data_IF_447213311392
#
_entry.id   IF_447213311392
#
_cell.length_a   1.000
_cell.length_b   1.000
_cell.length_c   1.000
_cell.angle_alpha   90.00
_cell.angle_beta   90.00
_cell.angle_gamma   90.00
#
_symmetry.space_group_name_H-M   'P 1'
#
loop_
_entity.id
_entity.type
_entity.pdbx_description
1 polymer ?
#
# COMPACT_ATOMS: atom_id res chain seq x y z
N UNK A 1 -34.71 55.41 -17.98
CA UNK A 1 -35.56 54.86 -18.13
C UNK A 1 -35.63 53.53 -16.61
N UNK A 2 -36.93 53.46 -16.24
CA UNK A 2 -37.27 52.96 -14.69
C UNK A 2 -37.46 50.95 -16.11
N UNK A 3 -37.60 50.08 -14.96
CA UNK A 3 -38.23 49.04 -14.80
C UNK A 3 -37.86 48.39 -14.09
N UNK A 4 -38.32 48.46 -12.34
CA UNK A 4 -38.24 47.29 -11.88
C UNK A 4 -39.08 46.35 -11.77
N UNK A 5 -39.06 45.14 -11.74
CA UNK A 5 -40.16 44.19 -10.94
C UNK A 5 -39.34 43.16 -10.07
N UNK A 6 -39.69 43.05 -8.35
CA UNK A 6 -39.53 42.55 -7.97
C UNK A 6 -40.62 40.40 -7.97
N UNK A 7 -40.77 39.55 -8.19
CA UNK A 7 -41.99 38.99 -7.49
C UNK A 7 -41.23 37.50 -6.12
N UNK A 8 -41.74 38.10 -5.68
CA UNK A 8 -41.36 36.96 -4.35
C UNK A 8 -42.46 35.52 -5.09
N UNK A 9 -42.28 34.64 -4.62
CA UNK A 9 -42.95 33.09 -4.44
C UNK A 9 -42.39 32.24 -3.54
N UNK A 10 -42.58 32.21 -2.35
CA UNK A 10 -42.38 31.56 -0.95
C UNK A 10 -43.38 30.34 -1.11
N UNK A 11 -42.69 29.21 -1.62
CA UNK A 11 -43.01 27.78 -0.77
C UNK A 11 -42.20 26.72 -0.17
N UNK A 12 -42.68 26.48 1.01
CA UNK A 12 -41.68 25.39 2.10
C UNK A 12 -42.11 24.15 1.27
N UNK A 13 -40.73 23.37 1.57
CA UNK A 13 -40.40 22.14 2.12
C UNK A 13 -39.28 21.92 2.36
N UNK A 14 -38.82 21.83 3.47
CA UNK A 14 -39.22 20.35 4.30
C UNK A 14 -37.72 19.32 4.36
N UNK A 15 -37.59 18.71 5.28
CA UNK A 15 -36.20 17.86 5.85
C UNK A 15 -34.80 18.23 5.69
N UNK A 16 -34.23 18.64 6.62
CA UNK A 16 -33.05 18.28 7.20
C UNK A 16 -32.71 16.62 6.46
N UNK A 17 -31.56 16.72 5.22
CA UNK A 17 -31.25 15.53 5.31
C UNK A 17 -29.45 15.46 5.39
N UNK A 18 -29.51 15.09 6.64
CA UNK A 18 -27.73 14.72 6.90
C UNK A 18 -26.95 14.23 5.74
N UNK A 19 -25.41 15.04 5.52
CA UNK A 19 -25.16 13.97 4.51
C UNK A 19 -24.36 12.85 5.35
N UNK A 20 -24.60 12.00 4.73
CA UNK A 20 -23.85 11.09 5.44
C UNK A 20 -23.50 9.95 5.07
N UNK A 21 -22.30 10.07 5.89
CA UNK A 21 -21.18 9.27 4.85
C UNK A 21 -21.44 7.95 4.24
N UNK A 22 -20.43 7.62 3.56
CA UNK A 22 -20.91 6.24 3.07
C UNK A 22 -20.34 4.80 3.50
N UNK A 23 -22.22 4.37 3.69
CA UNK A 23 -22.66 3.71 5.05
C UNK A 23 -21.54 2.17 4.68
N UNK A 24 -21.37 1.95 5.68
CA UNK A 24 -20.56 0.19 5.70
C UNK A 24 -21.19 -0.43 5.61
N UNK A 25 -21.69 -1.91 5.11
CA UNK A 25 -22.41 -2.99 4.83
C UNK A 25 -22.84 -3.15 6.30
N UNK A 26 -24.25 -3.06 7.01
CA UNK A 26 -24.40 -3.72 8.27
C UNK A 26 -24.64 -4.93 8.52
N UNK A 27 -23.93 -5.50 8.95
CA UNK A 27 -23.82 -7.07 9.53
C UNK A 27 -25.76 -7.27 9.96
N UNK A 28 -25.78 -8.47 8.82
CA UNK A 28 -27.12 -9.34 9.27
C UNK A 28 -27.07 -9.06 10.96
N UNK A 29 -28.59 -8.61 11.08
CA UNK A 29 -28.83 -9.16 12.19
C UNK A 29 -28.61 -9.81 13.05
N UNK A 30 -27.79 -10.45 14.02
CA UNK A 30 -27.64 -11.75 14.62
C UNK A 30 -28.70 -11.13 15.60
N UNK A 31 -29.74 -11.97 15.95
CA UNK A 31 -30.42 -12.19 17.11
C UNK A 31 -29.47 -12.68 17.85
N UNK A 32 -29.44 -11.30 19.27
CA UNK A 32 -28.73 -11.37 20.14
C UNK A 32 -29.83 -12.39 20.74
N UNK A 33 -29.78 -13.75 20.92
CA UNK A 33 -29.97 -14.52 22.12
C UNK A 33 -29.02 -14.50 23.21
N UNK A 34 -29.52 -13.86 24.19
CA UNK A 34 -28.87 -12.97 25.36
C UNK A 34 -28.23 -14.49 26.22
N UNK A 35 -27.03 -14.68 25.77
CA UNK A 35 -25.73 -15.32 26.77
C UNK A 35 -26.26 -15.42 28.49
N UNK A 36 -27.28 -14.72 29.16
CA UNK A 36 -28.06 -14.92 30.20
C UNK A 36 -28.98 -16.00 30.11
N UNK A 37 -29.06 -16.93 29.14
CA UNK A 37 -30.56 -17.78 29.19
C UNK A 37 -29.63 -19.31 29.45
N UNK A 38 -28.42 -19.38 29.32
CA UNK A 38 -27.69 -20.71 29.03
C UNK A 38 -26.90 -20.86 30.94
N UNK A 39 -27.37 -20.01 32.17
CA UNK A 39 -26.45 -20.49 33.62
C UNK A 39 -28.33 -20.78 34.59
N UNK A 40 -29.56 -21.32 33.92
CA UNK A 40 -30.17 -21.40 34.95
C UNK A 40 -30.83 -22.57 33.95
N UNK A 41 -30.67 -23.86 34.60
CA UNK A 41 -31.14 -24.78 34.71
C UNK A 41 -30.57 -26.15 34.77
N UNK A 42 -30.21 -26.16 36.47
CA UNK A 42 -29.93 -27.21 37.32
C UNK A 42 -30.81 -28.39 37.24
N UNK A 43 -30.42 -29.93 36.82
CA UNK A 43 -30.25 -30.95 37.38
C UNK A 43 -32.18 -31.64 37.32
N UNK A 44 -32.35 -32.49 35.85
CA UNK A 44 -33.35 -33.58 36.11
C UNK A 44 -32.40 -34.54 34.73
N UNK A 45 -32.15 -35.33 35.09
CA UNK A 45 -31.39 -37.13 34.27
C UNK A 45 -31.84 -37.18 32.71
N UNK A 46 -31.51 -37.21 31.49
CA UNK A 46 -31.33 -38.04 30.53
C UNK A 46 -30.01 -37.75 29.87
N UNK A 47 -29.53 -39.49 30.01
CA UNK A 47 -28.25 -39.26 29.09
C UNK A 47 -28.34 -38.73 27.27
N UNK A 48 -29.32 -39.18 27.09
CA UNK A 48 -29.76 -38.87 25.49
C UNK A 48 -29.79 -37.24 25.35
N UNK A 49 -29.87 -36.23 26.29
CA UNK A 49 -29.98 -34.78 26.17
C UNK A 49 -28.87 -33.94 26.41
N UNK A 50 -27.49 -34.88 26.97
CA UNK A 50 -26.24 -34.98 27.51
C UNK A 50 -25.57 -34.78 25.90
N UNK A 51 -25.65 -35.91 25.15
CA UNK A 51 -24.82 -36.06 24.27
C UNK A 51 -25.81 -34.99 22.85
N UNK A 52 -26.83 -34.39 22.54
CA UNK A 52 -27.27 -33.52 22.21
C UNK A 52 -26.93 -32.36 22.34
N UNK A 53 -26.30 -32.01 23.73
CA UNK A 53 -25.80 -30.59 24.61
C UNK A 53 -24.42 -30.54 23.70
N UNK A 54 -23.77 -31.60 24.13
CA UNK A 54 -22.57 -32.31 23.86
C UNK A 54 -21.73 -31.48 22.05
N UNK A 55 -23.26 -32.41 21.53
CA UNK A 55 -22.55 -32.02 20.21
C UNK A 55 -23.45 -30.64 19.36
N UNK A 56 -23.84 -30.16 20.49
CA UNK A 56 -24.09 -28.55 20.04
C UNK A 56 -22.98 -27.90 20.08
N UNK A 57 -22.45 -28.22 21.30
CA UNK A 57 -21.20 -27.34 21.89
C UNK A 57 -20.12 -27.27 21.26
N UNK A 58 -20.03 -28.83 20.36
CA UNK A 58 -18.90 -29.19 19.25
C UNK A 58 -18.91 -28.29 17.82
N UNK A 59 -20.58 -28.42 17.77
CA UNK A 59 -20.49 -27.47 16.62
C UNK A 59 -20.68 -25.78 16.68
N UNK A 60 -20.61 -25.57 18.22
CA UNK A 60 -19.89 -24.09 17.87
C UNK A 60 -18.58 -23.76 17.61
N UNK A 61 -18.09 -24.72 18.67
CA UNK A 61 -16.83 -24.66 18.65
C UNK A 61 -16.13 -24.70 17.10
N UNK A 62 -16.79 -25.39 16.30
CA UNK A 62 -16.05 -25.69 14.77
C UNK A 62 -16.78 -24.63 14.22
N UNK A 63 -17.64 -23.94 14.45
CA UNK A 63 -18.14 -22.53 14.21
C UNK A 63 -17.15 -21.46 14.20
N UNK A 64 -16.96 -21.36 15.62
CA UNK A 64 -15.89 -20.39 16.08
C UNK A 64 -14.56 -20.75 15.58
N UNK A 65 -13.85 -21.83 15.41
CA UNK A 65 -12.49 -22.05 15.21
C UNK A 65 -12.94 -21.37 13.55
N UNK A 66 -13.82 -21.91 12.74
CA UNK A 66 -14.11 -21.77 11.18
C UNK A 66 -14.29 -20.37 11.39
N UNK A 67 -14.85 -19.24 11.86
CA UNK A 67 -14.95 -17.70 12.10
C UNK A 67 -13.82 -16.96 12.31
N UNK A 68 -13.03 -17.53 13.19
CA UNK A 68 -11.33 -17.18 14.03
C UNK A 68 -10.62 -17.51 12.18
N UNK A 69 -10.70 -18.60 11.63
CA UNK A 69 -9.83 -18.50 10.81
C UNK A 69 -10.28 -17.84 9.25
N UNK A 70 -11.39 -17.59 9.01
CA UNK A 70 -11.82 -16.37 8.34
C UNK A 70 -11.08 -15.12 8.62
N UNK A 71 -11.44 -14.72 9.82
CA UNK A 71 -10.89 -13.14 10.24
C UNK A 71 -9.65 -13.07 9.83
N UNK A 72 -8.75 -14.36 10.23
CA UNK A 72 -7.11 -13.93 9.95
C UNK A 72 -7.14 -14.00 8.92
N UNK A 73 -7.54 -14.69 7.61
CA UNK A 73 -7.24 -14.10 6.39
C UNK A 73 -7.67 -13.07 6.07
N UNK A 74 -9.00 -12.50 6.33
CA UNK A 74 -9.39 -11.47 6.27
C UNK A 74 -8.51 -10.25 6.80
N UNK A 75 -8.12 -9.98 7.53
CA UNK A 75 -7.09 -9.61 8.63
C UNK A 75 -5.59 -9.48 7.83
N UNK A 76 -5.01 -10.82 7.08
CA UNK A 76 -4.21 -10.77 6.67
C UNK A 76 -3.85 -10.16 5.64
N UNK A 77 -5.01 -9.98 4.61
CA UNK A 77 -5.40 -9.45 3.33
C UNK A 77 -5.61 -8.16 3.60
N UNK A 78 -6.18 -7.62 4.73
CA UNK A 78 -6.51 -6.08 5.01
C UNK A 78 -5.07 -5.53 5.56
N UNK A 79 -4.10 -6.20 6.10
CA UNK A 79 -2.78 -5.70 6.43
C UNK A 79 -1.84 -5.47 4.99
N UNK A 80 -2.06 -6.27 4.56
CA UNK A 80 -1.30 -6.56 2.64
C UNK A 80 -1.76 -5.52 2.10
N UNK A 81 -3.21 -5.08 1.84
CA UNK A 81 -3.99 -4.02 1.26
C UNK A 81 -3.20 -2.72 1.79
N UNK A 82 -3.69 -2.56 3.00
CA UNK A 82 -2.84 -1.16 4.18
C UNK A 82 -0.97 -1.40 3.49
N UNK A 83 -0.58 -2.00 3.60
CA UNK A 83 0.77 -1.81 3.21
C UNK A 83 1.00 -1.52 1.85
N UNK A 84 0.50 -2.04 1.06
CA UNK A 84 0.15 -1.18 -0.30
C UNK A 84 -0.01 -0.40 -0.47
N UNK A 85 -1.52 0.01 0.04
CA UNK A 85 -1.84 1.34 0.32
C UNK A 85 -0.82 2.29 0.56
N UNK A 86 0.29 2.33 1.04
CA UNK A 86 1.22 3.15 2.12
C UNK A 86 2.45 3.22 0.71
N UNK A 87 2.76 2.33 0.45
CA UNK A 87 4.38 2.21 -0.61
C UNK A 87 3.28 2.63 -1.54
N UNK A 88 2.21 3.13 -2.41
CA UNK A 88 1.53 3.87 -3.62
C UNK A 88 1.37 5.12 -2.88
N UNK A 89 1.38 5.55 -1.61
CA UNK A 89 0.95 7.40 -1.26
C UNK A 89 2.27 7.47 -0.86
N UNK A 90 3.77 6.54 -0.37
CA UNK A 90 4.80 7.14 -0.24
C UNK A 90 5.85 7.67 -1.57
N UNK A 91 5.57 6.52 -2.53
CA UNK A 91 6.03 6.66 -4.11
C UNK A 91 5.37 7.96 -4.68
N UNK A 92 3.99 8.66 -4.07
CA UNK A 92 3.68 9.48 -4.70
C UNK A 92 3.91 10.53 -4.25
N UNK A 93 4.07 10.97 -3.11
CA UNK A 93 4.80 11.75 -2.39
C UNK A 93 6.25 11.85 -2.27
N UNK A 94 7.08 10.82 -2.72
CA UNK A 94 8.68 10.98 -3.18
C UNK A 94 8.47 11.58 -4.70
N UNK A 95 7.17 11.30 -5.38
CA UNK A 95 7.28 11.84 -7.04
C UNK A 95 7.00 13.07 -6.97
N UNK A 96 6.32 13.87 -5.71
CA UNK A 96 5.61 14.86 -5.89
C UNK A 96 6.40 16.58 -6.02
N UNK A 97 7.34 16.34 -7.02
CA UNK A 97 7.79 17.24 -7.45
C UNK A 97 7.81 17.99 -9.14
N UNK A 98 8.16 19.08 -9.35
CA UNK A 98 7.96 20.03 -10.63
C UNK A 98 8.39 18.94 -11.49
N UNK A 99 8.35 18.68 -12.75
CA UNK A 99 9.22 18.19 -14.18
C UNK A 99 9.67 19.46 -14.95
N UNK A 100 10.85 19.36 -14.97
CA UNK A 100 11.60 20.02 -15.64
C UNK A 100 11.54 19.46 -16.99
N UNK A 101 10.55 20.24 -17.85
CA UNK A 101 10.21 19.47 -19.27
C UNK A 101 9.11 18.30 -19.51
N UNK A 102 8.37 18.80 -20.45
CA UNK A 102 7.05 17.63 -20.57
C UNK A 102 8.12 16.24 -20.97
N UNK A 103 7.49 15.17 -19.94
CA UNK A 103 8.05 13.95 -21.27
C UNK A 103 7.01 13.10 -21.81
N UNK A 104 7.22 13.01 -23.03
CA UNK A 104 6.23 12.80 -23.91
C UNK A 104 5.92 11.05 -23.77
N UNK A 105 4.81 10.66 -24.29
CA UNK A 105 4.31 9.12 -23.62
C UNK A 105 4.88 8.26 -24.86
N UNK A 106 5.49 8.44 -25.49
CA UNK A 106 6.43 7.48 -26.39
C UNK A 106 7.65 7.67 -25.64
N UNK A 107 8.15 8.35 -24.96
CA UNK A 107 9.52 8.13 -24.38
C UNK A 107 9.25 7.16 -23.13
N UNK A 108 8.14 7.10 -22.48
CA UNK A 108 7.27 6.08 -22.04
C UNK A 108 7.61 4.53 -22.44
N UNK A 109 7.48 4.82 -23.40
CA UNK A 109 7.40 2.50 -23.97
C UNK A 109 8.50 2.74 -24.67
N UNK A 110 9.45 3.35 -25.35
CA UNK A 110 10.76 3.55 -25.21
C UNK A 110 11.49 2.80 -24.25
N UNK A 111 11.66 3.75 -22.91
CA UNK A 111 12.02 3.31 -21.97
C UNK A 111 11.57 2.06 -21.43
N UNK A 112 10.14 1.77 -20.98
CA UNK A 112 9.86 0.51 -20.18
C UNK A 112 10.14 -0.84 -21.54
N UNK A 113 10.38 -0.57 -23.18
CA UNK A 113 10.94 -2.06 -24.17
C UNK A 113 12.31 -2.15 -23.63
N UNK A 114 13.49 -0.49 -23.59
CA UNK A 114 14.70 -0.76 -23.25
C UNK A 114 15.14 -0.95 -21.43
N UNK A 115 14.13 -1.11 -20.35
CA UNK A 115 14.27 -1.60 -19.74
C UNK A 115 14.05 -3.34 -19.55
N UNK A 116 13.33 -3.58 -20.05
CA UNK A 116 12.54 -5.14 -20.46
C UNK A 116 14.15 -5.98 -21.32
N UNK A 117 14.57 -5.12 -22.40
CA UNK A 117 14.95 -5.96 -22.95
C UNK A 117 16.95 -5.97 -22.73
N UNK A 118 17.31 -5.10 -22.10
CA UNK A 118 18.71 -4.73 -21.85
C UNK A 118 18.97 -5.44 -20.01
N UNK A 119 18.96 -6.43 -20.20
CA UNK A 119 18.62 -7.24 -18.37
C UNK A 119 20.20 -6.82 -18.14
N UNK A 120 20.65 -6.44 -17.22
CA UNK A 120 21.66 -5.87 -15.77
C UNK A 120 22.52 -6.32 -16.02
N UNK A 121 23.11 -6.95 -17.47
CA UNK A 121 24.66 -7.56 -17.78
C UNK A 121 24.56 -7.17 -19.12
N UNK A 122 23.82 -7.09 -20.05
CA UNK A 122 24.25 -6.97 -21.24
C UNK A 122 24.46 -5.40 -21.70
N UNK A 123 26.06 -5.30 -22.23
CA UNK A 123 26.10 -3.57 -22.64
C UNK A 123 25.02 -3.32 -24.15
N UNK A 124 24.02 -2.37 -23.52
CA UNK A 124 23.48 -1.78 -24.47
C UNK A 124 24.36 -0.36 -25.52
N UNK A 125 23.81 -0.63 -26.15
CA UNK A 125 24.85 0.76 -27.30
C UNK A 125 24.61 2.24 -26.52
N UNK A 126 26.17 2.71 -26.24
CA UNK A 126 26.26 4.52 -25.63
C UNK A 126 25.18 4.99 -26.59
N UNK A 127 25.32 5.59 -27.84
CA UNK A 127 24.98 6.37 -28.43
C UNK A 127 23.01 6.20 -28.34
N UNK A 128 22.93 5.31 -28.46
CA UNK A 128 21.21 4.25 -28.25
C UNK A 128 20.91 5.13 -26.64
N UNK A 129 21.45 4.65 -25.86
CA UNK A 129 21.11 4.92 -24.24
C UNK A 129 21.09 6.39 -24.20
N UNK A 130 22.04 7.54 -25.05
CA UNK A 130 22.32 9.05 -24.96
C UNK A 130 20.93 9.32 -25.75
N UNK A 131 20.60 8.50 -27.00
CA UNK A 131 19.23 9.04 -27.62
C UNK A 131 18.45 9.03 -27.23
N UNK A 132 18.31 8.31 -26.50
CA UNK A 132 17.32 7.71 -25.52
C UNK A 132 16.69 8.45 -24.35
N UNK A 133 18.05 8.98 -24.09
CA UNK A 133 17.92 10.22 -22.57
C UNK A 133 17.69 11.08 -22.91
N UNK A 134 17.95 12.15 -24.31
CA UNK A 134 17.77 13.25 -24.60
C UNK A 134 16.38 13.25 -24.71
N UNK A 135 15.50 12.54 -25.59
CA UNK A 135 14.33 12.55 -25.85
C UNK A 135 13.50 12.62 -24.25
N UNK A 136 14.09 12.28 -23.05
CA UNK A 136 13.36 12.46 -22.09
C UNK A 136 13.32 11.24 -21.29
N UNK A 137 13.42 11.48 -19.62
CA UNK A 137 13.41 10.32 -18.76
C UNK A 137 12.24 10.76 -17.60
N UNK A 138 11.30 9.82 -17.94
CA UNK A 138 10.33 9.47 -17.53
C UNK A 138 10.19 9.76 -15.20
N UNK A 139 9.31 10.77 -15.04
CA UNK A 139 9.48 10.68 -13.77
C UNK A 139 9.53 9.23 -12.54
N UNK A 140 7.91 8.95 -13.43
CA UNK A 140 7.90 7.45 -12.44
C UNK A 140 8.71 6.60 -12.54
N UNK A 141 10.16 6.47 -13.39
CA UNK A 141 10.90 4.92 -13.98
C UNK A 141 12.42 5.89 -13.91
N UNK A 142 12.79 7.18 -13.18
CA UNK A 142 13.77 7.61 -12.91
C UNK A 142 14.60 6.94 -11.95
N UNK A 143 14.38 5.81 -11.24
CA UNK A 143 14.75 5.45 -10.13
C UNK A 143 15.33 4.18 -10.81
N UNK A 144 14.55 3.44 -11.76
CA UNK A 144 14.88 2.34 -12.30
C UNK A 144 16.14 2.63 -13.49
N UNK A 145 15.78 3.84 -14.30
CA UNK A 145 16.61 4.18 -14.97
C UNK A 145 18.24 4.60 -14.74
N UNK A 146 18.55 5.08 -13.71
CA UNK A 146 19.57 5.39 -13.16
C UNK A 146 20.31 4.32 -12.48
N UNK A 147 19.16 3.19 -11.79
CA UNK A 147 20.27 1.79 -11.59
C UNK A 147 20.53 1.45 -12.73
N UNK A 148 19.62 0.94 -14.13
CA UNK A 148 20.35 0.49 -15.29
C UNK A 148 21.87 1.48 -15.69
N UNK A 149 21.56 2.78 -15.45
CA UNK A 149 22.59 3.90 -15.95
C UNK A 149 23.57 3.22 -15.50
N UNK A 150 23.54 3.32 -14.26
CA UNK A 150 24.61 2.66 -12.87
C UNK A 150 25.37 0.96 -13.28
N UNK A 151 24.38 0.29 -13.78
CA UNK A 151 25.01 -1.16 -14.10
C UNK A 151 25.83 -0.99 -15.52
N UNK A 152 24.82 -0.37 -16.25
CA UNK A 152 25.72 -0.21 -17.65
C UNK A 152 27.01 0.56 -17.44
N UNK A 153 27.45 1.57 -16.69
CA UNK A 153 28.48 1.74 -16.12
C UNK A 153 29.45 1.15 -16.13
N UNK A 154 29.05 0.87 -14.25
CA UNK A 154 30.10 -0.76 -14.05
C UNK A 154 30.33 -1.64 -14.71
N UNK A 155 29.51 -1.88 -15.83
CA UNK A 155 29.49 -3.56 -16.90
C UNK A 155 30.78 -2.62 -18.00
N UNK A 156 31.11 -1.27 -18.36
CA UNK A 156 32.07 -0.82 -19.50
C UNK A 156 33.33 -0.33 -18.25
N UNK A 157 32.75 0.25 -17.25
CA UNK A 157 34.21 0.61 -16.22
C UNK A 157 34.10 0.19 -14.83
N UNK A 158 34.77 -1.23 -15.46
CA UNK A 158 35.02 -1.96 -13.80
C UNK A 158 36.36 -1.14 -13.17
N UNK A 159 35.17 -1.14 -11.43
CA UNK A 159 36.95 -0.63 -10.57
C UNK A 159 37.69 -1.63 -10.10
N UNK A 160 39.28 -1.11 -10.26
CA UNK A 160 40.35 -1.93 -9.58
C UNK A 160 39.90 -2.81 -8.08
N UNK A 161 40.51 -3.88 -8.06
CA UNK A 161 40.17 -4.41 -7.20
C UNK A 161 40.42 -3.23 -5.98
N UNK A 162 41.72 -2.99 -5.29
CA UNK A 162 41.43 -1.97 -4.42
C UNK A 162 41.03 -0.85 -3.91
N UNK A 163 40.08 -0.39 -4.65
CA UNK A 163 39.02 0.41 -5.05
C UNK A 163 37.08 0.28 -4.68
N UNK A 164 37.38 -1.63 -4.57
CA UNK A 164 36.52 -1.71 -3.91
C UNK A 164 35.67 -1.64 -2.68
N UNK A 165 34.51 -1.31 -2.53
CA UNK A 165 33.70 -1.20 -1.24
C UNK A 165 34.07 -2.24 -0.42
N UNK A 166 34.23 -2.25 0.68
CA UNK A 166 33.80 -3.70 1.72
C UNK A 166 32.76 -4.40 1.71
N UNK A 167 32.95 -5.89 1.37
CA UNK A 167 31.18 -6.60 1.26
C UNK A 167 30.45 -6.95 2.76
N UNK A 168 29.93 -5.81 3.02
CA UNK A 168 29.05 -5.64 3.90
C UNK A 168 27.43 -5.62 3.72
N UNK A 169 26.93 -6.09 4.32
CA UNK A 169 25.22 -6.30 4.25
C UNK A 169 24.75 -4.68 4.85
N UNK A 170 24.13 -3.82 3.46
CA UNK A 170 23.21 -3.27 4.69
C UNK A 170 22.83 -2.85 5.75
N UNK A 171 22.19 -3.79 5.37
CA UNK A 171 21.47 -4.60 7.52
C UNK A 171 22.17 -4.52 8.61
N UNK A 172 23.46 -4.82 8.31
CA UNK A 172 24.77 -5.57 9.09
C UNK A 172 25.39 -3.90 9.60
N UNK A 173 25.71 -3.13 8.31
CA UNK A 173 25.78 -1.66 8.45
C UNK A 173 25.22 -0.88 9.26
N UNK A 174 23.91 -1.12 9.21
CA UNK A 174 23.19 0.22 10.26
C UNK A 174 23.34 -0.50 11.47
N UNK A 175 23.79 -1.57 12.27
CA UNK A 175 23.99 -2.23 13.48
C UNK A 175 25.21 -1.72 14.11
N UNK A 176 26.36 -0.55 13.26
CA UNK A 176 27.21 -0.05 13.84
C UNK A 176 26.87 1.39 14.27
N UNK A 177 27.75 1.83 15.14
CA UNK A 177 27.68 2.89 15.60
C UNK A 177 28.72 4.21 14.31
N UNK A 178 28.16 5.00 13.58
CA UNK A 178 28.75 6.33 13.47
C UNK A 178 29.46 7.52 13.76
N UNK A 179 30.63 7.73 13.90
CA UNK A 179 31.21 8.85 14.11
C UNK A 179 30.27 9.89 13.49
N UNK A 180 29.88 10.13 12.47
CA UNK A 180 29.31 11.14 11.56
C UNK A 180 27.63 11.62 11.95
N UNK A 181 27.46 11.08 12.81
CA UNK A 181 25.58 11.03 13.99
C UNK A 181 25.55 12.29 13.87
N UNK A 182 26.44 12.84 14.47
CA UNK A 182 26.15 14.81 14.67
C UNK A 182 25.70 15.21 13.39
N UNK A 183 26.95 15.32 12.89
CA UNK A 183 27.16 16.09 11.55
C UNK A 183 25.58 15.54 10.35
N UNK A 184 25.14 14.59 10.64
CA UNK A 184 24.27 13.75 9.60
C UNK A 184 23.06 14.19 10.17
N UNK A 185 23.10 14.05 11.80
CA UNK A 185 21.71 15.04 12.32
C UNK A 185 21.81 16.45 12.12
N UNK A 186 22.07 16.94 12.19
CA UNK A 186 22.69 18.48 11.81
C UNK A 186 22.04 18.69 10.04
N UNK A 187 22.60 18.46 9.23
CA UNK A 187 22.09 18.43 8.07
C UNK A 187 20.84 17.82 7.91
N UNK A 188 19.89 16.59 8.13
CA UNK A 188 18.75 16.27 8.29
C UNK A 188 17.66 17.08 8.92
N UNK A 189 18.26 18.32 9.71
CA UNK A 189 17.27 19.25 10.75
C UNK A 189 17.11 18.75 12.45
N UNK A 190 17.91 17.53 12.69
CA UNK A 190 17.15 16.74 13.88
C UNK A 190 17.87 17.15 15.19
#
# INVERSE_FOLDING_TARGET
PMKKSLSAMQMEDGCDEKELLPLSPLPPSFDEVPLVSLLQNEDVQDQTGEKKNSEELQSLWRKAIHQQILLLRMEKENQKLEASRDELQSRKIKLDYEEVGMCQKDAINIWDKKLLNCRAKIRCDVEDIHTTMKDGVPKSRRGEIWQFLAVQHRVRHRLPNKQQPPDISYKDLLKQLTAQQHAILVDLGL
#
